data_IF_433403853957
#
_entry.id   IF_433403853957
#
_cell.length_a   1.000
_cell.length_b   1.000
_cell.length_c   1.000
_cell.angle_alpha   90.00
_cell.angle_beta   90.00
_cell.angle_gamma   90.00
#
_symmetry.space_group_name_H-M   'P 1'
#
loop_
_entity.id
_entity.type
_entity.pdbx_description
1 polymer ?
#
# COMPACT_ATOMS: atom_id res chain seq x y z
N UNK A 1 2.40 21.89 -4.36
CA UNK A 1 1.62 20.95 -4.87
C UNK A 1 0.27 20.35 -4.20
N UNK A 2 -0.98 20.19 -4.21
CA UNK A 2 -2.13 19.60 -3.20
C UNK A 2 -2.57 18.19 -3.89
N UNK A 3 -2.03 17.30 -3.11
CA UNK A 3 -2.58 16.09 -3.49
C UNK A 3 -4.14 15.74 -3.25
N UNK A 4 -4.81 15.42 -3.64
CA UNK A 4 -5.59 15.14 -3.21
C UNK A 4 -5.79 13.80 -2.32
N UNK A 5 -5.33 13.52 -0.93
CA UNK A 5 -5.29 12.89 -0.41
C UNK A 5 -5.96 11.90 0.06
N UNK A 6 -7.51 12.08 0.43
CA UNK A 6 -9.11 11.64 0.43
C UNK A 6 -9.13 10.58 -0.65
N UNK A 7 -9.06 11.04 -2.20
CA UNK A 7 -9.17 10.42 -3.53
C UNK A 7 -8.05 9.35 -3.60
N UNK A 8 -7.08 9.11 -2.77
CA UNK A 8 -6.04 7.96 -2.73
C UNK A 8 -6.42 7.26 -1.59
N UNK A 9 -6.78 7.67 -0.39
CA UNK A 9 -7.09 6.74 0.52
C UNK A 9 -8.38 6.14 -0.12
N UNK A 10 -9.33 6.64 -0.90
CA UNK A 10 -10.40 6.28 -1.10
C UNK A 10 -10.00 5.02 -2.13
N UNK A 11 -9.11 5.20 -2.95
CA UNK A 11 -8.92 4.79 -3.96
C UNK A 11 -8.15 3.06 -3.52
N UNK A 12 -7.89 3.24 -2.42
CA UNK A 12 -6.56 2.61 -1.69
C UNK A 12 -7.50 1.44 -0.65
N UNK A 13 -8.48 2.13 -0.42
CA UNK A 13 -9.55 1.74 0.53
C UNK A 13 -10.60 0.06 -0.47
N UNK A 14 -11.02 1.29 -1.70
CA UNK A 14 -11.70 0.48 -2.49
C UNK A 14 -10.82 -0.90 -2.54
N UNK A 15 -9.48 -1.18 -3.64
CA UNK A 15 -8.72 -2.37 -3.51
C UNK A 15 -8.49 -2.85 -2.52
N UNK A 16 -8.32 -2.23 -1.03
CA UNK A 16 -8.24 -3.44 -0.34
C UNK A 16 -9.58 -4.16 -0.03
N UNK A 17 -10.88 -3.70 -0.05
CA UNK A 17 -11.87 -4.22 0.20
C UNK A 17 -12.10 -5.33 -0.95
N UNK A 18 -11.33 -5.17 -2.33
CA UNK A 18 -11.50 -6.31 -3.81
C UNK A 18 -10.74 -7.03 -3.08
N UNK A 19 -9.34 -7.18 -2.48
CA UNK A 19 -8.79 -8.04 -2.09
C UNK A 19 -8.94 -8.83 -0.99
N UNK A 20 -9.56 -8.44 -0.35
CA UNK A 20 -10.57 -9.17 0.84
C UNK A 20 -11.46 -10.32 0.19
N UNK A 21 -12.57 -9.31 -0.53
CA UNK A 21 -13.40 -10.18 -1.59
C UNK A 21 -12.90 -10.91 -1.92
N UNK A 22 -11.73 -11.13 -2.39
CA UNK A 22 -10.75 -12.12 -3.38
C UNK A 22 -10.20 -13.07 -2.39
N UNK A 23 -10.77 -13.06 -1.24
CA UNK A 23 -9.70 -14.28 -0.24
C UNK A 23 -8.62 -13.54 0.00
N UNK A 24 -8.00 -12.41 -0.59
CA UNK A 24 -6.69 -11.87 -0.05
C UNK A 24 -6.88 -11.14 1.07
N UNK A 25 -5.29 -10.68 1.17
CA UNK A 25 -5.26 -9.52 2.02
C UNK A 25 -5.43 -7.99 1.84
N UNK A 26 -5.89 -7.54 2.90
CA UNK A 26 -7.06 -6.56 2.48
C UNK A 26 -5.60 -5.10 2.21
N UNK A 27 -5.13 -5.26 1.91
CA UNK A 27 -4.32 -4.19 1.89
C UNK A 27 -4.53 -3.43 0.44
N UNK A 28 -4.76 -2.09 -0.01
CA UNK A 28 -5.19 -1.55 -1.74
C UNK A 28 -3.54 -0.53 -1.14
N UNK A 29 -3.29 -0.51 -2.71
CA UNK A 29 -2.71 1.20 -2.76
C UNK A 29 -3.07 1.26 -4.16
N UNK A 30 -2.15 3.02 -4.45
CA UNK A 30 -2.56 3.01 -5.79
C UNK A 30 -1.16 4.83 -5.75
N UNK A 31 -0.67 5.04 -7.17
CA UNK A 31 0.07 5.65 -7.46
C UNK A 31 -0.10 6.82 -8.32
N UNK A 32 -0.35 8.34 -7.62
CA UNK A 32 -0.94 9.58 -7.98
C UNK A 32 0.05 10.08 -8.60
N UNK A 33 -0.19 11.09 -9.89
CA UNK A 33 0.86 11.78 -10.01
C UNK A 33 0.47 13.30 -9.68
N UNK A 34 1.40 13.79 -9.67
CA UNK A 34 1.41 15.76 -8.93
C UNK A 34 0.41 16.65 -10.39
N UNK A 35 -0.33 15.94 -10.97
CA UNK A 35 -1.27 16.61 -11.86
C UNK A 35 -2.42 16.21 -11.80
N UNK A 36 -2.79 14.80 -10.60
CA UNK A 36 -4.10 14.43 -9.87
C UNK A 36 -4.40 13.12 -10.80
N UNK A 37 -3.40 12.48 -12.08
CA UNK A 37 -3.98 11.62 -12.48
C UNK A 37 -3.40 10.40 -11.47
N UNK A 38 -4.80 9.32 -11.23
CA UNK A 38 -3.90 7.66 -11.23
C UNK A 38 -3.16 7.15 -11.92
N UNK A 39 -2.24 6.99 -11.59
CA UNK A 39 -1.45 6.21 -13.03
C UNK A 39 -1.19 4.43 -12.80
N UNK A 40 -1.55 4.48 -11.29
CA UNK A 40 -1.81 2.47 -10.96
C UNK A 40 -3.01 2.39 -9.93
N UNK A 41 -3.66 1.42 -9.75
CA UNK A 41 -4.11 0.87 -8.57
C UNK A 41 -3.81 -0.44 -8.46
N UNK A 42 -3.61 -1.06 -7.28
CA UNK A 42 -3.82 -2.44 -6.68
C UNK A 42 -4.23 -2.89 -5.33
N UNK A 43 -4.04 -4.08 -5.07
CA UNK A 43 -3.96 -4.45 -3.81
C UNK A 43 -2.70 -5.60 -4.00
N UNK A 44 -2.69 -6.32 -2.63
CA UNK A 44 -2.19 -7.47 -2.40
C UNK A 44 -2.08 -8.86 -2.96
N UNK A 45 -1.29 -9.46 -3.72
CA UNK A 45 -1.80 -10.62 -4.77
C UNK A 45 -1.52 -11.45 -3.66
N UNK A 46 -0.59 -11.83 -2.88
CA UNK A 46 -0.09 -12.99 -2.18
C UNK A 46 -0.87 -14.09 -2.37
N UNK A 47 -2.12 -14.15 -1.97
CA UNK A 47 -2.87 -15.54 -1.84
C UNK A 47 -3.37 -15.82 -3.27
N UNK A 48 -3.94 -14.75 -4.34
CA UNK A 48 -4.73 -14.53 -5.60
C UNK A 48 -3.50 -15.01 -6.67
N UNK A 49 -2.40 -14.86 -6.29
CA UNK A 49 -1.38 -15.23 -7.21
C UNK A 49 0.30 -16.32 -6.72
N UNK A 50 -0.18 -16.34 -5.72
CA UNK A 50 0.92 -17.16 -5.01
C UNK A 50 2.24 -16.68 -4.91
N UNK A 51 2.01 -14.97 -4.94
CA UNK A 51 3.30 -14.37 -5.54
C UNK A 51 3.90 -14.00 -3.84
N UNK A 52 5.44 -14.13 -3.77
CA UNK A 52 6.16 -13.73 -2.51
C UNK A 52 6.33 -12.05 -2.97
N UNK A 53 6.42 -11.34 -3.77
CA UNK A 53 6.48 -10.07 -3.67
C UNK A 53 5.11 -8.93 -4.54
N UNK A 54 4.22 -9.32 -4.23
CA UNK A 54 3.36 -8.66 -5.16
C UNK A 54 2.36 -8.12 -3.70
N UNK A 55 2.82 -7.58 -2.71
CA UNK A 55 2.15 -6.38 -2.17
C UNK A 55 1.95 -5.40 -2.46
N UNK A 56 0.63 -4.46 -1.66
CA UNK A 56 0.02 -3.89 -2.44
C UNK A 56 0.66 -2.62 -3.20
N UNK A 57 1.07 -1.80 -2.69
CA UNK A 57 2.43 -1.27 -3.20
C UNK A 57 3.24 -1.71 -4.79
N UNK A 58 3.58 -2.95 -4.48
CA UNK A 58 4.22 -3.23 -5.57
C UNK A 58 3.42 -3.69 -7.04
N UNK A 59 1.87 -4.13 -6.58
CA UNK A 59 0.86 -4.44 -7.04
C UNK A 59 0.24 -2.75 -8.37
N UNK A 60 -0.07 -1.98 -7.39
CA UNK A 60 0.06 -0.57 -7.58
C UNK A 60 0.76 -0.22 -8.76
N UNK A 61 2.38 -0.77 -8.47
CA UNK A 61 3.57 0.03 -9.65
C UNK A 61 3.19 -0.94 -10.59
N UNK A 62 3.14 -2.05 -10.62
CA UNK A 62 3.08 -3.25 -11.72
C UNK A 62 2.20 -2.77 -12.45
N UNK A 63 0.42 -2.94 -11.93
CA UNK A 63 -0.30 -1.73 -12.72
C UNK A 63 -0.20 -1.29 -13.11
N UNK A 64 0.43 0.29 -12.48
CA UNK A 64 0.98 1.28 -13.75
C UNK A 64 1.74 1.30 -14.86
N UNK A 65 1.92 -0.31 -14.98
CA UNK A 65 3.37 -0.27 -16.18
C UNK A 65 4.32 0.38 -16.18
N UNK A 66 4.55 0.50 -17.65
CA UNK A 66 5.96 0.97 -17.95
C UNK A 66 5.86 2.85 -18.44
N UNK A 67 6.01 3.65 -17.32
CA UNK A 67 6.15 4.95 -18.05
C UNK A 67 7.02 5.26 -18.09
N UNK A 68 7.09 6.83 -18.48
CA UNK A 68 8.24 7.39 -19.17
C UNK A 68 9.62 7.45 -17.84
N UNK A 69 10.80 7.71 -18.12
CA UNK A 69 11.54 8.34 -17.19
C UNK A 69 11.29 9.12 -15.82
N UNK A 70 10.82 10.67 -16.71
CA UNK A 70 10.19 11.68 -16.18
C UNK A 70 9.64 11.59 -15.16
N UNK A 71 8.30 10.46 -15.01
CA UNK A 71 7.10 10.23 -14.43
C UNK A 71 7.92 9.28 -13.16
N UNK A 72 9.35 8.53 -13.30
CA UNK A 72 9.89 7.55 -12.10
C UNK A 72 10.69 8.92 -11.67
N UNK A 73 11.12 9.79 -12.74
CA UNK A 73 12.44 10.76 -11.83
C UNK A 73 11.83 12.17 -10.53
N UNK A 74 10.41 11.89 -10.43
CA UNK A 74 9.59 12.43 -9.47
C UNK A 74 8.53 11.09 -8.68
N UNK A 75 8.57 9.43 -8.59
CA UNK A 75 8.22 8.74 -7.69
C UNK A 75 9.06 7.78 -7.45
N UNK A 76 8.76 6.92 -5.84
CA UNK A 76 10.00 6.43 -5.05
C UNK A 76 8.85 4.58 -4.63
N UNK A 77 9.74 4.36 -3.58
CA UNK A 77 9.86 4.63 -2.10
C UNK A 77 10.90 4.77 -1.62
N UNK A 78 12.50 4.88 -2.29
CA UNK A 78 13.56 5.10 -1.69
C UNK A 78 13.99 5.16 -3.25
N UNK A 79 14.19 4.31 -4.05
CA UNK A 79 14.64 3.83 -5.17
C UNK A 79 14.41 4.70 -6.72
N UNK A 80 13.11 5.14 -6.27
CA UNK A 80 12.61 5.69 -7.60
C UNK A 80 12.39 7.11 -7.67
N UNK A 81 12.32 7.93 -6.39
CA UNK A 81 12.05 9.61 -5.82
C UNK A 81 10.65 9.86 -5.63
N UNK A 82 9.47 9.52 -4.97
CA UNK A 82 8.40 9.88 -4.53
C UNK A 82 8.45 10.79 -3.53
N UNK A 83 8.00 12.21 -3.10
CA UNK A 83 8.42 12.97 -2.39
C UNK A 83 6.88 12.60 -1.22
N UNK A 84 6.50 12.07 -1.13
CA UNK A 84 5.32 11.56 -0.37
C UNK A 84 4.29 10.55 -0.54
N UNK A 85 4.69 9.96 0.65
CA UNK A 85 3.57 8.51 1.15
C UNK A 85 2.63 8.78 1.94
N UNK A 86 1.26 8.59 2.22
CA UNK A 86 -0.07 8.64 2.44
C UNK A 86 -0.52 7.09 2.85
N UNK A 87 -0.49 6.92 4.31
CA UNK A 87 -0.99 5.89 4.71
C UNK A 87 -2.19 6.19 5.10
N UNK A 88 -3.35 5.27 4.99
CA UNK A 88 -4.45 4.64 5.47
C UNK A 88 -4.73 4.62 7.03
N UNK A 89 -3.44 3.95 7.72
CA UNK A 89 -3.17 3.99 9.19
C UNK A 89 -1.90 3.40 9.17
N UNK A 90 -1.73 3.13 10.59
CA UNK A 90 -0.10 2.19 10.57
C UNK A 90 0.00 1.73 12.55
N UNK A 91 -1.01 1.56 12.78
CA UNK A 91 -1.37 1.14 14.42
C UNK A 91 -1.81 -0.01 14.47
N UNK A 92 -1.96 -0.75 13.69
CA UNK A 92 -2.27 -2.06 13.10
C UNK A 92 -0.86 -3.21 12.77
N UNK A 93 -0.34 -2.24 12.18
CA UNK A 93 1.32 -2.53 11.60
C UNK A 93 1.76 -1.32 11.84
N UNK A 94 3.42 -1.58 12.26
CA UNK A 94 4.35 -0.12 11.57
C UNK A 94 5.53 -1.03 11.07
N UNK A 95 5.55 -0.26 9.70
CA UNK A 95 6.86 -0.74 9.16
C UNK A 95 8.08 0.29 8.80
N UNK A 96 8.31 0.90 7.91
CA UNK A 96 9.90 1.68 7.00
C UNK A 96 9.09 3.21 7.68
N UNK A 97 8.42 3.60 8.03
CA UNK A 97 8.35 4.99 8.27
C UNK A 97 9.53 5.76 8.51
N UNK A 98 9.88 5.34 10.03
CA UNK A 98 10.89 6.44 10.42
C UNK A 98 12.22 6.35 9.37
N UNK A 99 12.63 5.61 8.31
CA UNK A 99 13.72 4.98 7.77
C UNK A 99 13.15 5.59 6.15
N UNK A 100 11.83 6.00 5.87
CA UNK A 100 11.51 7.00 5.09
C UNK A 100 11.48 8.47 4.92
N UNK A 101 10.99 8.56 6.19
CA UNK A 101 11.12 9.89 6.45
C UNK A 101 12.16 10.77 7.17
N UNK A 102 13.24 9.55 7.96
CA UNK A 102 14.94 10.05 7.69
C UNK A 102 15.62 9.95 6.19
N UNK A 103 15.00 10.15 5.10
CA UNK A 103 15.41 9.73 3.21
C UNK A 103 14.68 10.68 3.24
N UNK A 104 13.94 12.01 3.57
CA UNK A 104 13.59 12.83 3.05
C UNK A 104 12.00 12.65 2.66
N UNK A 105 11.06 11.51 2.60
CA UNK A 105 10.26 11.57 1.99
C UNK A 105 9.04 11.95 3.10
N UNK A 106 8.21 12.55 2.53
CA UNK A 106 6.96 12.63 3.64
C UNK A 106 6.34 12.11 3.87
N UNK A 107 5.91 11.68 4.92
CA UNK A 107 4.84 10.39 5.46
C UNK A 107 3.77 10.87 6.00
N UNK A 108 2.43 11.06 5.93
CA UNK A 108 1.53 11.16 6.24
C UNK A 108 0.48 9.85 6.62
N UNK A 109 0.11 9.59 7.95
CA UNK A 109 -0.50 9.05 8.02
C UNK A 109 -2.01 9.80 8.63
N UNK A 110 -3.07 9.03 7.84
CA UNK A 110 -4.57 9.47 7.97
C UNK A 110 -5.19 8.97 9.11
N UNK A 111 -4.92 8.15 10.05
CA UNK A 111 -5.89 7.31 10.61
C UNK A 111 -7.18 7.14 10.17
N UNK A 112 -7.32 6.36 9.43
CA UNK A 112 -8.71 6.26 8.33
C UNK A 112 -9.14 4.50 9.59
N UNK A 113 -10.32 5.02 10.13
CA UNK A 113 -11.17 3.62 10.81
C UNK A 113 -11.53 2.66 9.72
N UNK A 114 -11.76 2.81 8.55
CA UNK A 114 -12.13 1.67 7.57
C UNK A 114 -10.85 0.78 7.49
N UNK A 115 -9.75 1.32 7.34
CA UNK A 115 -8.55 1.21 6.81
C UNK A 115 -8.50 0.17 8.16
N UNK A 116 -8.25 0.21 9.17
CA UNK A 116 -7.67 -0.07 10.16
C UNK A 116 -8.60 -1.41 11.08
N UNK A 117 -10.06 -0.87 11.04
CA UNK A 117 -11.50 -2.05 11.31
C UNK A 117 -11.01 -3.74 10.34
N UNK A 118 -10.82 -3.09 8.87
CA UNK A 118 -10.79 -3.83 7.62
C UNK A 118 -9.40 -5.16 7.94
N UNK A 119 -7.99 -4.52 8.19
CA UNK A 119 -7.09 -5.24 8.69
C UNK A 119 -7.11 -5.79 9.89
N UNK A 120 -7.64 -5.40 10.99
CA UNK A 120 -7.70 -5.81 12.23
C UNK A 120 -8.43 -6.81 11.94
N UNK A 121 -9.73 -6.84 11.35
CA UNK A 121 -10.48 -7.91 11.14
C UNK A 121 -9.54 -8.95 10.65
N UNK A 122 -8.97 -8.86 8.99
CA UNK A 122 -8.31 -9.72 8.33
C UNK A 122 -7.11 -11.06 9.37
N UNK A 123 -6.46 -9.83 10.07
CA UNK A 123 -5.44 -10.61 11.24
C UNK A 123 -6.16 -11.71 12.26
N UNK A 124 -7.41 -11.02 12.27
CA UNK A 124 -7.96 -11.97 13.36
C UNK A 124 -8.42 -13.33 12.97
N UNK A 125 -8.98 -12.99 11.62
CA UNK A 125 -9.70 -14.13 10.97
C UNK A 125 -8.19 -15.43 10.45
N UNK A 126 -7.18 -14.90 10.34
CA UNK A 126 -6.30 -15.77 9.36
C UNK A 126 -4.97 -14.90 10.01
N UNK A 127 -4.86 -15.25 11.02
CA UNK A 127 -2.87 -14.66 11.34
C UNK A 127 -1.95 -15.44 11.02
N UNK A 128 -1.81 -17.11 10.66
CA UNK A 128 -1.08 -16.99 9.45
C UNK A 128 -0.61 -16.51 7.92
N UNK A 129 -1.70 -16.46 7.58
CA UNK A 129 -1.90 -15.58 5.76
C UNK A 129 -1.28 -14.34 6.38
N UNK A 130 -1.62 -13.20 7.69
CA UNK A 130 -0.44 -11.98 7.88
C UNK A 130 0.59 -12.36 7.90
N UNK A 131 0.77 -13.44 9.20
CA UNK A 131 2.84 -13.40 9.41
C UNK A 131 3.54 -14.23 8.14
N UNK A 132 2.32 -14.63 7.27
CA UNK A 132 3.49 -14.68 6.56
C UNK A 132 3.83 -14.06 5.24
N UNK A 133 2.89 -12.83 4.83
CA UNK A 133 2.89 -11.73 3.92
C UNK A 133 4.45 -10.94 4.79
N UNK A 134 3.85 -10.28 6.08
CA UNK A 134 5.08 -10.00 6.79
C UNK A 134 6.47 -10.43 7.52
N UNK A 135 6.85 -11.58 6.99
CA UNK A 135 7.72 -12.50 7.16
C UNK A 135 7.92 -13.22 8.11
N UNK A 136 7.25 -12.69 9.08
CA UNK A 136 6.67 -13.64 10.65
C UNK A 136 6.79 -15.40 10.95
N UNK A 137 7.82 -16.09 11.36
CA UNK A 137 7.13 -17.08 11.48
C UNK A 137 5.56 -17.09 12.65
N UNK A 138 5.39 -17.98 12.38
CA UNK A 138 3.74 -19.00 13.42
C UNK A 138 4.58 -19.23 14.45
N UNK A 139 3.89 -18.88 16.10
CA UNK A 139 4.24 -19.26 17.12
C UNK A 139 4.44 -21.06 16.93
N UNK A 140 4.84 -22.04 17.39
CA UNK A 140 4.76 -23.39 17.72
C UNK A 140 4.13 -24.09 19.15
#
# INVERSE_FOLDING_TARGET
MTFDDKLGIQIALEEAKKGYSEGGIPIGSCLIHKDGRVLGRGHNMRIQKSSPTLHAEISALENAGRLPATVYADCSALLFKIPRIVLGENETFLGGESYLEQNGVEVVNVHDDECKELLQKFIKERPSDWNEDIGVPDEK
#
